data_IF_574367287432
#
_entry.id   IF_574367287432
#
_cell.length_a   1.000
_cell.length_b   1.000
_cell.length_c   1.000
_cell.angle_alpha   90.00
_cell.angle_beta   90.00
_cell.angle_gamma   90.00
#
_symmetry.space_group_name_H-M   'P 1'
#
loop_
_entity.id
_entity.type
_entity.pdbx_description
1 polymer ?
#
# COMPACT_ATOMS: atom_id res chain seq x y z
N UNK A 1 6.25 10.61 18.58
CA UNK A 1 5.69 11.79 17.96
C UNK A 1 4.47 11.43 16.95
N UNK A 2 3.76 12.41 16.56
CA UNK A 2 2.33 12.51 15.50
C UNK A 2 3.04 11.76 14.17
N UNK A 3 2.23 11.10 13.84
CA UNK A 3 1.87 10.48 11.72
C UNK A 3 2.05 12.33 11.11
N UNK A 4 2.63 12.43 10.47
CA UNK A 4 2.57 13.11 9.29
C UNK A 4 1.34 13.23 8.63
N UNK A 5 0.73 14.66 8.29
CA UNK A 5 -0.49 14.04 7.28
C UNK A 5 -0.05 13.46 5.70
N UNK A 6 1.28 13.42 5.08
CA UNK A 6 1.75 12.87 3.78
C UNK A 6 2.07 11.61 4.77
N UNK A 7 2.30 10.89 5.72
CA UNK A 7 2.51 8.99 6.19
C UNK A 7 0.99 8.67 6.47
N UNK A 8 -0.04 9.69 6.76
CA UNK A 8 -1.12 9.21 7.10
C UNK A 8 -2.20 8.53 5.62
N UNK A 9 -1.72 9.74 4.86
CA UNK A 9 -1.85 9.71 3.19
C UNK A 9 -1.37 8.08 2.76
N UNK A 10 -0.14 8.19 2.92
CA UNK A 10 0.35 6.76 2.01
C UNK A 10 0.42 5.35 3.20
N UNK A 11 0.19 5.58 4.29
CA UNK A 11 -0.19 4.25 5.39
C UNK A 11 -1.48 3.70 4.20
N UNK A 12 -2.63 4.65 4.34
CA UNK A 12 -3.89 3.96 4.09
C UNK A 12 -3.52 3.91 2.55
N UNK A 13 -3.15 4.43 1.83
CA UNK A 13 -2.87 3.73 -0.25
C UNK A 13 -2.03 2.51 0.58
N UNK A 14 -0.97 2.23 0.82
CA UNK A 14 -0.84 0.60 0.77
C UNK A 14 -1.10 -0.31 1.54
N UNK A 15 -2.09 0.19 3.13
CA UNK A 15 -3.07 -0.48 3.31
C UNK A 15 -4.52 -1.05 2.29
N UNK A 16 -4.65 0.05 1.05
CA UNK A 16 -5.31 -0.11 0.16
C UNK A 16 -6.97 0.55 0.68
N UNK A 17 -6.97 0.89 1.01
CA UNK A 17 -8.21 1.93 1.78
C UNK A 17 -8.12 3.16 0.68
N UNK A 18 -9.10 3.95 0.90
CA UNK A 18 -9.40 5.27 -0.51
C UNK A 18 -8.81 6.18 0.44
N UNK A 19 -8.90 7.93 -0.54
CA UNK A 19 -8.44 8.72 0.14
C UNK A 19 -9.48 9.58 1.20
N UNK A 20 -8.73 9.85 2.75
CA UNK A 20 -9.75 10.35 3.25
C UNK A 20 -10.46 11.33 2.91
N UNK A 21 -10.09 12.57 2.34
CA UNK A 21 -10.29 13.78 2.08
C UNK A 21 -10.81 14.50 3.13
N UNK A 22 -11.14 16.10 2.64
CA UNK A 22 -10.56 17.12 3.94
C UNK A 22 -12.58 17.55 4.33
N UNK A 23 -13.51 16.85 3.69
CA UNK A 23 -14.17 17.33 4.49
C UNK A 23 -15.41 16.33 4.52
N UNK A 24 -15.92 16.37 5.26
CA UNK A 24 -17.30 15.24 5.83
C UNK A 24 -18.36 15.44 5.16
N UNK A 25 -18.45 15.27 3.63
CA UNK A 25 -19.24 15.71 3.18
C UNK A 25 -19.96 14.29 2.49
N UNK A 26 -21.00 13.76 2.52
CA UNK A 26 -21.96 12.76 2.51
C UNK A 26 -21.49 11.25 3.17
N UNK A 27 -22.64 11.08 3.99
CA UNK A 27 -22.36 9.46 4.63
C UNK A 27 -22.09 8.13 3.87
N UNK A 28 -21.97 8.42 2.85
CA UNK A 28 -21.42 7.11 1.89
C UNK A 28 -20.00 7.29 1.27
N UNK A 29 -19.27 7.99 2.74
CA UNK A 29 -17.91 8.10 1.89
C UNK A 29 -17.06 6.93 3.28
N UNK A 30 -15.86 5.94 2.85
CA UNK A 30 -15.14 5.04 3.58
C UNK A 30 -14.78 5.10 4.97
N UNK A 31 -14.97 6.21 5.06
CA UNK A 31 -14.67 7.06 6.53
C UNK A 31 -15.60 6.61 7.68
N UNK A 32 -16.89 6.34 6.69
CA UNK A 32 -18.12 5.61 8.10
C UNK A 32 -18.10 4.08 8.29
N UNK A 33 -17.12 3.61 7.41
CA UNK A 33 -16.99 2.05 7.39
C UNK A 33 -16.21 1.61 8.55
N UNK A 34 -16.71 0.84 9.49
CA UNK A 34 -15.99 0.27 10.73
C UNK A 34 -14.05 0.00 11.00
N UNK A 35 -14.02 -0.63 9.32
CA UNK A 35 -12.48 -1.05 9.20
C UNK A 35 -11.37 0.01 9.34
N UNK A 36 -12.34 0.96 8.23
CA UNK A 36 -11.59 2.37 7.90
C UNK A 36 -11.72 3.42 9.23
N UNK A 37 -12.70 3.26 10.38
CA UNK A 37 -12.58 3.85 12.01
C UNK A 37 -11.23 3.21 12.47
N UNK A 38 -11.16 2.22 12.04
CA UNK A 38 -9.97 1.30 13.14
C UNK A 38 -8.88 2.15 13.05
N UNK A 39 -8.64 1.93 11.48
CA UNK A 39 -7.23 2.38 10.84
C UNK A 39 -6.82 3.42 11.09
N UNK A 40 -7.77 4.76 11.11
CA UNK A 40 -7.61 6.29 12.11
C UNK A 40 -7.31 6.02 13.09
N UNK A 41 -8.36 5.17 13.73
CA UNK A 41 -7.93 5.45 15.52
C UNK A 41 -6.42 4.79 16.09
N UNK A 42 -6.29 3.63 15.15
CA UNK A 42 -4.54 2.87 15.57
C UNK A 42 -3.73 4.07 14.97
N UNK A 43 -4.18 4.84 13.89
CA UNK A 43 -2.53 6.10 13.20
C UNK A 43 -2.49 6.62 14.47
N UNK A 44 -3.95 7.24 14.69
CA UNK A 44 -3.94 7.89 16.05
C UNK A 44 -3.18 8.01 17.82
N UNK A 45 -3.14 6.35 17.96
CA UNK A 45 -3.01 5.80 18.83
C UNK A 45 -1.33 4.91 19.09
N UNK A 46 -0.99 5.20 17.71
CA UNK A 46 0.08 4.39 18.28
C UNK A 46 1.07 4.66 19.32
N UNK A 47 1.89 3.77 20.02
CA UNK A 47 3.23 4.12 20.85
C UNK A 47 4.29 4.21 20.01
N UNK A 48 5.00 5.16 21.02
CA UNK A 48 6.26 5.73 20.28
C UNK A 48 7.06 4.39 19.74
N UNK A 49 7.21 3.30 20.18
CA UNK A 49 7.76 2.47 19.62
C UNK A 49 7.11 1.79 18.37
N UNK A 50 5.77 1.80 18.10
CA UNK A 50 5.40 1.06 16.97
C UNK A 50 5.16 2.06 15.63
N UNK A 51 5.28 3.49 16.08
CA UNK A 51 5.45 4.27 15.13
C UNK A 51 6.64 4.17 14.64
N UNK A 52 7.80 3.85 15.51
CA UNK A 52 9.45 3.86 15.12
C UNK A 52 9.40 2.58 14.27
N UNK A 53 8.58 1.45 14.55
CA UNK A 53 8.48 0.50 13.68
C UNK A 53 7.71 0.42 12.30
N UNK A 54 6.97 1.21 12.27
CA UNK A 54 6.19 1.51 11.28
C UNK A 54 6.91 2.40 9.96
N UNK A 55 7.48 3.24 10.56
CA UNK A 55 8.55 4.11 9.87
C UNK A 55 9.86 3.26 9.26
N UNK A 56 10.62 2.95 10.27
CA UNK A 56 11.82 2.35 10.29
C UNK A 56 11.88 1.44 9.11
N UNK A 57 10.42 -0.14 9.76
CA UNK A 57 10.24 -0.93 8.96
C UNK A 57 9.33 -0.47 7.44
N UNK A 58 8.51 0.34 7.13
CA UNK A 58 7.69 0.28 6.38
C UNK A 58 7.55 1.07 5.07
N UNK A 59 7.85 2.29 6.11
CA UNK A 59 8.03 3.41 5.05
C UNK A 59 9.40 4.29 4.61
N UNK A 60 10.34 4.14 5.67
CA UNK A 60 11.79 4.24 5.13
C UNK A 60 13.22 3.59 5.28
N UNK A 61 12.89 2.25 5.79
CA UNK A 61 13.87 1.04 5.83
C UNK A 61 14.26 0.88 4.20
N UNK A 62 15.04 -0.12 4.22
CA UNK A 62 15.42 -0.48 3.08
C UNK A 62 15.32 -1.42 1.89
N UNK A 63 14.08 -1.75 2.89
CA UNK A 63 13.17 -2.51 1.19
C UNK A 63 11.56 -2.01 1.92
N UNK A 64 11.55 -0.59 1.83
CA UNK A 64 10.14 0.11 2.43
C UNK A 64 9.42 0.09 1.10
N UNK A 65 8.00 0.36 1.23
CA UNK A 65 6.84 0.71 0.60
C UNK A 65 7.05 1.04 -0.63
N UNK A 66 7.75 2.47 -0.59
CA UNK A 66 7.78 3.34 -1.65
C UNK A 66 9.18 2.80 -2.76
N UNK A 67 10.26 2.26 -2.26
CA UNK A 67 11.25 1.44 -2.89
C UNK A 67 10.50 0.64 -3.64
N UNK A 68 9.71 -0.05 -2.99
CA UNK A 68 8.88 -1.54 -3.97
C UNK A 68 8.02 -1.35 -4.80
N UNK A 69 7.12 -0.04 -4.52
CA UNK A 69 6.55 0.71 -5.53
C UNK A 69 7.24 1.26 -6.72
N UNK A 70 8.25 1.89 -6.39
CA UNK A 70 9.07 2.60 -7.23
C UNK A 70 9.73 1.52 -8.51
N UNK A 71 9.91 0.23 -7.97
CA UNK A 71 10.43 -0.80 -8.33
C UNK A 71 9.97 -1.65 -9.48
N UNK A 72 8.35 -1.56 -8.88
CA UNK A 72 7.39 -1.80 -10.28
C UNK A 72 6.98 -0.66 -11.03
N UNK A 73 7.39 0.68 -10.98
CA UNK A 73 6.68 1.48 -12.19
C UNK A 73 8.22 1.41 -13.29
N UNK A 74 9.81 1.42 -12.37
CA UNK A 74 11.01 1.38 -12.98
C UNK A 74 10.92 0.07 -13.84
N UNK A 75 10.55 -0.58 -13.70
CA UNK A 75 10.58 -1.88 -14.56
C UNK A 75 9.63 -2.28 -16.07
N UNK A 76 8.60 -1.03 -16.15
CA UNK A 76 7.99 -0.26 -17.31
C UNK A 76 9.47 -0.09 -18.45
N UNK A 77 10.60 0.64 -18.10
CA UNK A 77 11.59 1.03 -18.91
C UNK A 77 11.97 -0.02 -20.03
N UNK A 78 11.98 -1.35 -19.58
CA UNK A 78 12.60 -2.24 -20.76
C UNK A 78 11.36 -3.05 -21.02
N UNK A 79 9.99 -2.88 -20.87
CA UNK A 79 8.58 -3.99 -21.07
C UNK A 79 9.32 -4.41 -22.38
N UNK A 80 9.40 -3.43 -23.69
CA UNK A 80 9.42 -3.58 -24.89
C UNK A 80 10.75 -5.02 -25.54
N UNK A 81 11.67 -5.27 -24.94
CA UNK A 81 13.34 -5.46 -25.19
C UNK A 81 12.95 -6.82 -24.45
N UNK A 82 12.65 -7.78 -25.52
CA UNK A 82 13.16 -9.03 -24.45
C UNK A 82 14.52 -9.74 -24.44
N UNK A 83 14.99 -8.95 -26.13
CA UNK A 83 16.54 -9.50 -25.74
C UNK A 83 17.46 -8.10 -26.27
N UNK A 84 18.37 -7.70 -25.65
CA UNK A 84 19.39 -7.04 -25.85
C UNK A 84 20.95 -7.42 -25.86
N UNK A 85 21.38 -7.99 -27.56
CA UNK A 85 22.76 -8.27 -27.26
C UNK A 85 23.12 -9.69 -26.22
N UNK A 86 23.53 -10.31 -25.54
CA UNK A 86 23.88 -11.05 -24.93
C UNK A 86 22.63 -11.31 -23.76
N UNK A 87 22.27 -10.43 -23.50
CA UNK A 87 21.20 -9.88 -21.73
C UNK A 87 19.84 -10.18 -22.31
N UNK A 88 19.46 -11.44 -21.57
CA UNK A 88 17.84 -11.80 -21.57
C UNK A 88 17.22 -11.47 -20.61
N UNK A 89 15.74 -10.41 -21.20
CA UNK A 89 14.94 -10.07 -19.79
C UNK A 89 14.35 -10.63 -19.04
N UNK A 90 14.17 -11.00 -17.85
CA UNK A 90 13.31 -11.67 -17.08
C UNK A 90 11.66 -11.26 -16.94
N UNK A 91 11.41 -12.53 -18.14
CA UNK A 91 9.78 -12.28 -18.49
C UNK A 91 8.91 -11.90 -16.85
N UNK A 92 9.40 -12.45 -16.08
CA UNK A 92 8.22 -12.37 -15.09
C UNK A 92 8.60 -11.61 -13.79
N UNK A 93 9.76 -10.47 -14.35
CA UNK A 93 10.03 -9.81 -13.58
C UNK A 93 9.06 -8.81 -12.45
N UNK A 94 8.47 -7.76 -13.60
CA UNK A 94 7.05 -6.80 -13.17
C UNK A 94 6.36 -8.13 -12.12
N UNK A 95 6.12 -9.19 -12.75
CA UNK A 95 4.81 -10.18 -11.67
C UNK A 95 5.72 -10.22 -10.41
N UNK A 96 6.71 -10.67 -10.50
CA UNK A 96 7.34 -10.92 -9.23
C UNK A 96 7.30 -9.87 -8.03
N UNK A 97 7.67 -8.56 -9.05
CA UNK A 97 7.99 -7.36 -7.93
C UNK A 97 6.83 -7.01 -7.65
N UNK A 98 5.88 -7.11 -8.33
CA UNK A 98 4.68 -7.11 -7.56
C UNK A 98 3.67 -8.01 -6.82
N UNK A 99 4.20 -9.01 -6.39
CA UNK A 99 3.53 -10.13 -5.52
C UNK A 99 4.55 -9.51 -4.31
N UNK A 100 6.07 -9.07 -4.58
CA UNK A 100 6.71 -8.28 -3.55
C UNK A 100 6.03 -7.38 -2.94
N UNK A 101 5.79 -6.84 -3.36
CA UNK A 101 5.28 -5.18 -3.27
C UNK A 101 3.87 -5.67 -1.95
N UNK A 102 2.73 -6.54 -2.82
CA UNK A 102 1.70 -6.80 -2.19
C UNK A 102 1.73 -7.57 -1.29
N UNK A 103 2.46 -8.53 -0.99
CA UNK A 103 2.79 -8.94 0.18
C UNK A 103 3.49 -8.06 1.60
N UNK A 104 4.51 -7.19 1.15
CA UNK A 104 4.59 -6.24 2.19
C UNK A 104 3.34 -5.50 2.41
N UNK A 105 2.39 -5.15 1.81
CA UNK A 105 1.39 -4.04 1.50
C UNK A 105 0.57 -5.07 2.96
N UNK A 106 0.09 -6.26 2.57
CA UNK A 106 -0.56 -7.35 3.25
C UNK A 106 0.25 -7.38 4.91
N UNK A 107 1.49 -7.16 5.16
CA UNK A 107 1.95 -7.00 6.25
C UNK A 107 1.83 -6.14 6.83
N UNK A 108 2.05 -4.75 6.71
CA UNK A 108 1.80 -3.39 7.20
C UNK A 108 0.08 -3.36 7.63
N UNK A 109 -1.03 -4.28 6.84
CA UNK A 109 -2.07 -4.48 7.61
C UNK A 109 -2.08 -5.26 8.34
N UNK A 110 -0.87 -5.85 8.54
CA UNK A 110 -1.13 -7.01 9.70
C UNK A 110 -0.78 -6.51 11.21
N UNK A 111 0.41 -5.90 10.69
CA UNK A 111 0.71 -4.90 11.93
C UNK A 111 0.33 -3.99 11.98
N UNK A 112 -0.80 -3.16 11.11
CA UNK A 112 -1.81 -2.46 12.07
C UNK A 112 -2.94 -2.65 12.07
N UNK A 113 -3.12 -4.53 12.13
CA UNK A 113 -4.31 -4.91 12.60
C UNK A 113 -5.23 -4.71 12.37
N UNK A 114 -5.11 -4.19 10.95
CA UNK A 114 -6.70 -4.10 10.19
C UNK A 114 -6.34 -4.62 8.60
N UNK A 115 -7.97 -5.29 8.44
CA UNK A 115 -8.24 -6.15 7.01
C UNK A 115 -7.88 -5.21 5.87
N UNK A 116 -6.76 -6.17 5.03
CA UNK A 116 -6.56 -5.52 3.57
C UNK A 116 -8.39 -4.80 3.22
N UNK A 117 -7.81 -3.21 2.82
CA UNK A 117 -8.79 -2.41 1.99
C UNK A 117 -9.27 -3.24 1.19
N UNK A 118 -10.00 -2.41 0.11
CA UNK A 118 -11.05 -2.71 -0.76
C UNK A 118 -10.12 -2.86 -2.09
N UNK A 119 -9.26 -1.98 -2.36
CA UNK A 119 -8.29 -2.27 -3.35
C UNK A 119 -7.37 -3.45 -3.27
N UNK A 120 -7.25 -4.54 -2.27
CA UNK A 120 -6.67 -5.44 -2.34
C UNK A 120 -7.27 -6.79 -2.19
N UNK A 121 -8.67 -6.46 -2.20
CA UNK A 121 -9.67 -7.76 -2.41
C UNK A 121 -9.12 -8.28 -3.14
N UNK A 122 -9.40 -7.89 -4.75
CA UNK A 122 -9.64 -8.48 -5.83
C UNK A 122 -7.94 -8.65 -6.22
N UNK A 123 -7.39 -9.72 -5.68
CA UNK A 123 -5.52 -9.73 -6.57
C UNK A 123 -6.24 -10.73 -7.66
N UNK A 124 -7.02 -10.96 -8.46
CA UNK A 124 -7.02 -10.78 -9.87
C UNK A 124 -7.36 -9.54 -10.69
N UNK A 125 -6.24 -9.29 -11.56
CA UNK A 125 -5.62 -8.04 -12.18
C UNK A 125 -6.52 -7.39 -12.72
N UNK A 126 -7.80 -7.01 -12.97
CA UNK A 126 -9.00 -6.67 -13.60
C UNK A 126 -9.13 -5.27 -13.03
N UNK A 127 -8.56 -4.47 -11.86
CA UNK A 127 -8.80 -3.32 -11.48
C UNK A 127 -10.25 -2.99 -10.35
N UNK A 128 -10.28 -4.51 -10.40
CA UNK A 128 -12.04 -4.26 -9.73
C UNK A 128 -11.89 -3.81 -8.36
N UNK A 129 -12.67 -3.16 -7.94
CA UNK A 129 -12.79 -1.99 -6.47
C UNK A 129 -13.87 -2.54 -5.77
N UNK A 130 -13.51 -3.50 -5.05
CA UNK A 130 -14.93 -4.05 -4.21
C UNK A 130 -15.90 -2.78 -3.74
N UNK A 131 -16.57 -2.37 -4.37
CA UNK A 131 -17.50 -1.55 -3.36
C UNK A 131 -18.32 -1.87 -1.93
N UNK A 132 -17.37 -1.81 -1.22
CA UNK A 132 -17.89 -1.94 0.21
C UNK A 132 -19.32 -1.20 0.11
N UNK A 133 -20.43 -1.91 0.17
CA UNK A 133 -22.02 -1.31 0.31
C UNK A 133 -22.30 -1.60 1.84
#
# INVERSE_FOLDING_TARGET
MALTDQERVDIRRFCGYPMFGGTPSSFQSYRFFQAYGTLEYRMSNLSAAEETTLRTTYLTGTNNLYQLEQAVTSASDNLDTDQAAVWTHNRTEVRDRMRLYNMWRRQLCGFLGVPAGPSMSGSSGDGTIDLVV
#
